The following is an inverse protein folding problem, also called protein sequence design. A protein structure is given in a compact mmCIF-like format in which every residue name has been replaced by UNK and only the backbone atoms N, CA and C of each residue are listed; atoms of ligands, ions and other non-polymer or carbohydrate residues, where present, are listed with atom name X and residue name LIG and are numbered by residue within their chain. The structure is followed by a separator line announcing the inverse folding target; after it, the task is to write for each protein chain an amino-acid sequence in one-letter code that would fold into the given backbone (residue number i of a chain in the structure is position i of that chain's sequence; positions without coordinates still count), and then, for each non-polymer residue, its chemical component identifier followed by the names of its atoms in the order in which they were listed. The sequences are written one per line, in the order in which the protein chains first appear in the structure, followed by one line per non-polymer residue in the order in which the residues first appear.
data_IF_635391410049
#
_entry.id   IF_635391410049
#
_cell.length_a   1.000
_cell.length_b   1.000
_cell.length_c   1.000
_cell.angle_alpha   90.00
_cell.angle_beta   90.00
_cell.angle_gamma   90.00
#
_symmetry.space_group_name_H-M   'P 1'
#
loop_
_entity.id
_entity.type
_entity.pdbx_description
1 polymer ?
#
# COMPACT_ATOMS: atom_id res chain seq x y z
N UNK A 1 0.49 -0.86 -20.48
CA UNK A 1 0.04 -1.23 -19.22
C UNK A 1 -1.45 -1.07 -18.95
N UNK A 2 -1.91 -1.78 -18.22
CA UNK A 2 -3.49 -2.38 -17.71
C UNK A 2 -3.81 -1.68 -16.47
N UNK A 3 -5.08 -0.75 -17.04
CA UNK A 3 -5.28 -0.08 -16.00
C UNK A 3 -5.78 -1.23 -14.86
N UNK A 4 -5.83 -1.12 -13.47
CA UNK A 4 -6.50 -1.31 -12.83
C UNK A 4 -7.51 -1.41 -12.29
N UNK A 5 -8.78 -2.21 -12.61
CA UNK A 5 -10.04 -1.91 -11.94
C UNK A 5 -10.86 -2.56 -10.54
N UNK A 6 -11.36 -1.88 -10.29
CA UNK A 6 -11.44 -2.75 -8.58
C UNK A 6 -12.97 -3.07 -8.59
N UNK A 7 -13.52 -4.13 -8.99
CA UNK A 7 -15.15 -4.47 -8.75
C UNK A 7 -15.75 -4.19 -7.37
N UNK A 8 -16.47 -3.76 -7.06
CA UNK A 8 -16.89 -3.04 -5.38
C UNK A 8 -18.81 -4.03 -5.83
N UNK A 9 -19.30 -4.83 -4.98
CA UNK A 9 -19.95 -4.93 -4.36
C UNK A 9 -20.63 -4.32 -3.65
N UNK A 10 -21.59 -3.24 -3.70
CA UNK A 10 -22.44 -2.21 -2.57
C UNK A 10 -23.51 -3.49 -1.60
N UNK A 11 -23.26 -3.49 -0.46
CA UNK A 11 -24.41 -4.47 -0.14
C UNK A 11 -25.68 -2.94 0.79
N UNK A 12 -25.12 -2.10 0.78
CA UNK A 12 -25.44 -0.89 2.51
C UNK A 12 -26.42 0.27 1.18
N UNK A 13 -26.81 0.06 0.03
CA UNK A 13 -27.04 1.38 -1.22
C UNK A 13 -26.83 2.54 -0.58
N UNK A 14 -25.70 2.42 0.51
CA UNK A 14 -25.49 4.00 0.66
C UNK A 14 -23.75 3.73 0.18
N UNK A 15 -23.87 4.73 -0.84
CA UNK A 15 -22.77 5.42 -1.62
C UNK A 15 -22.33 6.20 -0.72
N UNK A 16 -21.16 5.56 0.22
CA UNK A 16 -20.20 6.21 1.09
C UNK A 16 -19.26 7.19 0.04
N UNK A 17 -19.56 8.36 -0.16
CA UNK A 17 -18.78 9.87 -0.94
C UNK A 17 -17.89 9.19 0.41
N UNK A 18 -16.22 8.45 0.39
CA UNK A 18 -15.29 8.65 1.28
C UNK A 18 -14.76 10.44 0.91
N UNK A 19 -15.46 11.07 1.92
CA UNK A 19 -14.49 12.25 1.92
C UNK A 19 -13.32 11.97 2.84
N UNK A 20 -12.36 12.54 2.13
CA UNK A 20 -11.19 12.94 3.09
C UNK A 20 -11.25 13.47 4.32
N UNK A 21 -11.10 12.64 5.36
CA UNK A 21 -11.54 13.30 6.98
C UNK A 21 -11.01 14.98 6.96
N UNK A 22 -11.79 15.34 7.56
CA UNK A 22 -11.60 17.08 7.81
C UNK A 22 -10.98 17.65 9.00
N UNK A 23 -11.15 16.12 9.74
CA UNK A 23 -10.45 16.58 10.96
C UNK A 23 -10.57 15.21 11.87
N UNK A 24 -10.39 14.67 13.35
CA UNK A 24 -9.96 13.83 13.75
C UNK A 24 -10.92 13.04 14.13
N UNK A 25 -12.21 13.66 14.30
CA UNK A 25 -13.79 12.82 14.49
C UNK A 25 -13.72 12.69 13.01
N UNK A 26 -13.62 12.79 11.94
CA UNK A 26 -13.70 12.46 10.44
C UNK A 26 -13.53 11.02 10.71
N UNK A 27 -11.99 11.02 10.85
CA UNK A 27 -11.37 9.85 10.84
C UNK A 27 -11.85 8.64 11.59
N UNK A 28 -12.03 9.31 13.10
CA UNK A 28 -12.25 8.09 13.97
C UNK A 28 -14.12 7.54 13.11
N UNK A 29 -14.58 8.25 12.74
CA UNK A 29 -15.92 7.29 11.86
C UNK A 29 -15.48 6.83 10.71
N UNK A 30 -14.48 7.14 9.60
CA UNK A 30 -13.93 6.48 8.96
C UNK A 30 -13.37 5.04 9.34
N UNK A 31 -12.71 5.61 10.61
CA UNK A 31 -11.94 3.57 11.26
C UNK A 31 -13.01 2.92 12.07
N UNK A 32 -14.80 3.45 11.57
CA UNK A 32 -15.54 2.60 12.18
C UNK A 32 -16.55 2.68 13.61
N UNK A 33 -16.02 4.23 13.67
CA UNK A 33 -16.86 4.46 14.77
C UNK A 33 -16.22 3.82 16.34
N UNK A 34 -14.61 3.76 16.15
CA UNK A 34 -13.92 3.45 17.32
C UNK A 34 -13.82 4.59 17.56
N UNK A 35 -13.60 4.37 19.54
CA UNK A 35 -13.08 5.90 20.43
C UNK A 35 -11.36 5.65 20.01
N UNK A 36 -11.13 6.48 19.10
CA UNK A 36 -10.07 6.74 18.37
C UNK A 36 -8.78 7.26 19.49
N UNK A 37 -9.60 7.98 20.84
CA UNK A 37 -9.03 8.23 22.13
C UNK A 37 -8.78 7.48 22.61
N UNK A 38 -8.95 5.74 22.82
CA UNK A 38 -8.52 4.93 23.41
C UNK A 38 -7.10 4.55 22.58
N UNK A 39 -7.11 4.25 21.58
CA UNK A 39 -6.06 3.77 20.54
C UNK A 39 -4.51 4.72 20.51
N UNK A 40 -4.57 5.89 21.05
CA UNK A 40 -4.12 7.26 20.72
C UNK A 40 -3.64 7.80 22.57
N UNK A 41 -4.07 6.73 23.46
CA UNK A 41 -3.51 6.38 25.04
C UNK A 41 -2.29 6.26 25.29
N UNK A 42 -1.50 5.12 24.63
CA UNK A 42 -0.20 4.73 24.59
C UNK A 42 0.40 3.99 23.49
N UNK A 43 1.94 3.66 23.04
CA UNK A 43 2.53 2.91 21.74
C UNK A 43 1.42 1.63 21.60
N UNK A 44 1.58 1.18 22.97
CA UNK A 44 1.24 -0.37 22.36
C UNK A 44 -0.38 -0.35 22.35
N UNK A 45 -1.28 0.26 22.91
CA UNK A 45 -2.73 0.26 22.22
C UNK A 45 -2.57 0.49 20.60
N UNK A 46 -1.66 1.80 19.96
CA UNK A 46 -2.25 1.98 18.68
C UNK A 46 -1.25 1.22 17.86
N UNK A 47 0.12 0.33 18.08
CA UNK A 47 0.43 -0.79 17.38
C UNK A 47 -0.62 -1.76 17.59
N UNK A 48 -1.03 -2.48 18.93
CA UNK A 48 -2.07 -3.53 19.04
C UNK A 48 -3.50 -3.48 17.35
N UNK A 49 -3.57 -1.74 17.68
CA UNK A 49 -4.51 -1.61 16.52
C UNK A 49 -3.89 -1.36 15.45
N UNK A 50 -3.23 -0.51 14.73
CA UNK A 50 -3.40 -0.56 13.75
C UNK A 50 -2.02 -1.19 12.65
N UNK A 51 -1.00 -1.93 13.65
CA UNK A 51 0.16 -2.49 13.64
C UNK A 51 -0.42 -4.42 13.06
N UNK A 52 -0.66 -4.14 12.28
CA UNK A 52 -1.00 -5.26 11.98
C UNK A 52 -0.97 -6.08 10.22
N UNK A 53 -0.81 -7.29 10.06
CA UNK A 53 -1.38 -7.62 8.52
C UNK A 53 0.00 -7.40 7.89
N UNK A 54 -0.07 -6.49 6.92
CA UNK A 54 0.58 -5.75 5.94
C UNK A 54 1.60 -5.14 6.49
N UNK A 55 1.35 -3.95 7.18
CA UNK A 55 2.30 -3.73 7.93
C UNK A 55 3.62 -3.99 8.92
N UNK A 56 3.17 -5.38 9.34
CA UNK A 56 4.12 -5.64 9.88
C UNK A 56 4.82 -6.56 9.11
N UNK A 57 4.68 -7.02 7.85
CA UNK A 57 5.56 -7.25 6.63
C UNK A 57 6.27 -6.53 5.78
N UNK A 58 5.94 -5.11 5.97
CA UNK A 58 6.34 -3.87 5.27
C UNK A 58 7.73 -3.56 5.81
N UNK A 59 7.18 -3.25 7.26
CA UNK A 59 8.21 -2.93 8.68
C UNK A 59 9.14 -3.81 8.72
N UNK A 60 9.03 -5.31 8.79
CA UNK A 60 10.32 -6.29 8.76
C UNK A 60 11.34 -6.37 7.88
N UNK A 61 10.77 -5.81 6.08
CA UNK A 61 11.69 -5.63 5.11
C UNK A 61 12.09 -4.95 5.21
N UNK A 62 11.50 -3.50 5.38
CA UNK A 62 12.16 -2.37 5.94
C UNK A 62 13.61 -2.28 6.98
N UNK A 63 12.84 -2.83 7.87
CA UNK A 63 14.66 -3.00 9.01
C UNK A 63 15.34 -4.10 8.82
N UNK A 64 15.45 -4.60 8.12
CA UNK A 64 16.40 -5.76 7.12
C UNK A 64 16.60 -5.35 6.04
N UNK A 65 16.46 -3.91 5.57
CA UNK A 65 16.67 -3.55 4.34
C UNK A 65 17.78 -2.07 4.60
N UNK A 66 17.93 -1.15 5.39
CA UNK A 66 17.69 -0.15 5.66
C UNK A 66 18.81 -0.22 7.47
N UNK A 67 19.87 0.37 7.46
CA UNK A 67 20.63 1.08 8.54
C UNK A 67 19.95 1.89 9.01
N UNK A 68 19.67 1.59 10.56
CA UNK A 68 18.97 2.74 11.35
C UNK A 68 19.62 3.81 10.98
N UNK A 69 20.95 4.01 11.16
CA UNK A 69 21.65 5.12 11.67
C UNK A 69 22.26 6.08 10.01
N UNK A 70 21.03 5.77 8.60
CA UNK A 70 21.07 5.97 7.78
C UNK A 70 19.89 6.73 7.66
N UNK A 71 19.83 8.46 6.87
CA UNK A 71 19.22 9.04 6.75
C UNK A 71 17.94 8.44 5.78
N UNK A 72 17.19 8.41 6.06
CA UNK A 72 16.04 7.93 4.74
C UNK A 72 14.76 8.76 5.42
N UNK A 73 14.15 8.71 3.64
CA UNK A 73 13.09 9.75 3.72
C UNK A 73 12.21 8.17 3.49
N UNK A 74 10.86 9.08 3.61
CA UNK A 74 9.42 8.12 3.29
C UNK A 74 8.97 8.80 2.66
N UNK A 75 8.15 8.13 1.47
CA UNK A 75 7.48 9.21 0.13
C UNK A 75 5.92 8.50 0.70
N UNK A 76 5.06 9.45 0.80
CA UNK A 76 3.40 9.27 0.77
C UNK A 76 3.23 8.31 2.16
N UNK A 77 3.86 8.72 3.13
CA UNK A 77 4.10 8.05 4.55
C UNK A 77 2.26 7.71 5.12
N UNK A 78 1.99 8.72 4.43
CA UNK A 78 -0.02 8.71 4.66
C UNK A 78 0.29 9.35 6.50
N UNK A 79 -0.41 8.26 7.56
CA UNK A 79 -0.23 8.20 8.88
C UNK A 79 0.63 7.72 9.54
N UNK A 80 1.81 7.73 8.69
CA UNK A 80 2.87 7.40 9.32
C UNK A 80 3.42 5.53 9.88
N UNK A 81 2.30 4.96 9.84
CA UNK A 81 2.37 3.64 10.57
C UNK A 81 3.38 3.03 10.38
N UNK A 82 4.49 2.71 9.54
CA UNK A 82 5.34 1.50 9.15
C UNK A 82 6.54 2.74 9.57
N UNK A 83 6.59 3.60 9.58
CA UNK A 83 7.60 4.57 10.14
C UNK A 83 7.67 5.06 11.17
N UNK A 84 6.54 4.99 12.15
CA UNK A 84 6.44 5.14 13.51
C UNK A 84 6.80 3.56 14.11
N UNK A 85 6.83 2.34 13.58
CA UNK A 85 7.43 1.32 13.94
C UNK A 85 9.20 1.73 13.93
N UNK A 86 9.43 1.98 12.81
CA UNK A 86 10.55 2.38 12.69
C UNK A 86 11.47 3.11 13.22
N UNK A 87 10.65 4.21 14.03
CA UNK A 87 11.06 5.54 14.68
C UNK A 87 11.08 5.11 15.93
N UNK A 88 10.73 4.14 16.44
CA UNK A 88 10.03 3.29 17.70
C UNK A 88 11.23 2.26 18.09
N UNK A 89 12.02 1.91 16.50
CA UNK A 89 13.30 1.26 16.88
C UNK A 89 14.02 2.06 16.54
N UNK A 90 14.13 3.50 16.62
CA UNK A 90 15.66 4.51 16.43
C UNK A 90 16.38 4.36 15.00
N UNK A 91 15.45 4.47 14.28
CA UNK A 91 15.72 4.57 12.51
C UNK A 91 15.80 6.04 12.52
N UNK A 92 16.28 6.54 11.67
CA UNK A 92 16.82 7.86 11.16
C UNK A 92 15.61 8.03 9.57
N UNK A 93 14.51 8.17 9.98
CA UNK A 93 13.61 8.53 9.08
C UNK A 93 12.49 9.56 9.10
N UNK A 94 12.43 10.54 8.21
CA UNK A 94 11.81 11.56 7.52
C UNK A 94 10.21 11.21 7.18
N UNK A 95 9.12 11.53 7.59
CA UNK A 95 8.20 11.08 6.98
C UNK A 95 7.71 12.15 5.82
N UNK A 96 7.01 11.82 5.14
CA UNK A 96 6.67 12.79 3.85
C UNK A 96 5.40 12.95 2.99
N UNK A 97 4.54 13.25 2.74
CA UNK A 97 2.87 13.23 2.55
C UNK A 97 2.97 14.50 1.36
N UNK A 98 1.89 14.88 0.62
CA UNK A 98 1.02 15.58 -0.19
C UNK A 98 1.06 16.83 1.03
N UNK A 99 0.30 16.18 2.18
CA UNK A 99 -0.38 17.03 3.55
C UNK A 99 0.07 16.19 4.90
N UNK A 100 0.48 17.20 5.61
CA UNK A 100 0.82 16.63 6.94
C UNK A 100 -0.38 16.15 7.60
N UNK A 101 -0.09 14.72 8.48
CA UNK A 101 -1.74 14.45 8.95
C UNK A 101 -2.43 15.19 10.49
N UNK A 102 -3.40 14.90 10.13
CA UNK A 102 -4.16 15.41 11.25
C UNK A 102 -3.99 15.11 12.59
N UNK A 103 -3.87 14.08 12.74
CA UNK A 103 -3.10 13.22 13.52
C UNK A 103 -1.89 13.33 14.12
N UNK A 104 -0.47 14.33 13.34
CA UNK A 104 0.38 14.31 13.49
C UNK A 104 0.62 14.84 14.62
N UNK A 105 0.11 15.39 15.59
CA UNK A 105 0.19 16.35 16.69
C UNK A 105 -0.16 15.26 18.10
N UNK A 106 -0.81 14.43 17.88
CA UNK A 106 -1.26 13.26 18.88
C UNK A 106 -0.14 12.35 18.71
N UNK A 107 0.48 11.48 17.43
CA UNK A 107 1.37 10.93 16.87
C UNK A 107 2.71 11.33 17.97
N UNK A 108 2.94 12.75 17.83
CA UNK A 108 4.05 13.49 18.23
C UNK A 108 4.22 13.08 19.80
N UNK A 109 2.87 13.32 20.36
CA UNK A 109 2.71 13.09 21.77
C UNK A 109 3.04 11.40 22.43
N UNK A 110 2.71 10.66 21.37
CA UNK A 110 3.33 9.11 21.92
C UNK A 110 4.78 9.04 21.27
N UNK A 111 5.03 9.02 20.47
CA UNK A 111 6.51 8.77 20.32
C UNK A 111 7.64 9.79 19.96
N UNK A 112 7.10 11.02 20.69
CA UNK A 112 8.09 12.11 20.64
C UNK A 112 8.34 12.90 19.16
N UNK A 113 9.31 13.33 19.26
CA UNK A 113 9.37 14.59 17.83
C UNK A 113 10.37 13.39 17.18
N UNK A 114 9.16 13.32 15.60
CA UNK A 114 9.82 13.16 14.48
C UNK A 114 9.28 13.67 13.35
N UNK A 115 10.30 13.60 12.16
CA UNK A 115 10.22 14.52 11.28
C UNK A 115 8.87 14.18 9.99
N UNK A 116 8.64 15.16 9.82
CA UNK A 116 7.39 14.87 8.66
C UNK A 116 7.31 16.09 7.65
N UNK A 117 7.30 15.84 6.76
CA UNK A 117 7.74 16.70 5.68
C UNK A 117 6.29 16.94 4.48
N UNK A 118 5.90 18.23 4.28
CA UNK A 118 4.87 18.26 3.15
C UNK A 118 5.68 18.44 1.67
N UNK A 119 5.26 17.19 1.15
CA UNK A 119 6.36 16.77 -0.30
C UNK A 119 5.29 16.39 -1.29
N UNK A 120 5.03 16.72 -2.63
CA UNK A 120 4.83 16.70 -3.73
C UNK A 120 5.96 16.10 -4.74
N UNK A 121 5.65 14.46 -4.10
CA UNK A 121 6.88 13.91 -4.97
C UNK A 121 7.65 14.14 -6.39
N UNK A 122 6.08 14.30 -7.50
CA UNK A 122 5.65 14.85 -8.47
C UNK A 122 5.80 16.25 -8.80
N UNK A 123 6.17 16.47 -8.24
CA UNK A 123 6.84 18.38 -8.43
C UNK A 123 8.06 18.90 -7.41
N UNK A 124 7.89 18.55 -6.32
CA UNK A 124 9.10 19.23 -5.87
C UNK A 124 10.20 18.26 -4.93
N UNK A 125 10.96 19.27 -5.63
CA UNK A 125 12.78 18.64 -5.08
C UNK A 125 13.01 19.32 -3.63
N UNK A 126 13.58 18.38 -2.63
CA UNK A 126 14.61 19.01 -2.03
C UNK A 126 15.90 19.19 -1.82
N UNK A 127 16.63 20.12 -1.70
CA UNK A 127 18.04 20.28 -1.57
C UNK A 127 18.82 19.19 -0.68
N UNK A 128 18.12 18.41 0.60
CA UNK A 128 18.39 17.13 1.29
C UNK A 128 18.91 15.97 0.47
N UNK A 129 20.41 15.48 0.60
CA UNK A 129 20.49 13.93 0.05
C UNK A 129 19.66 12.99 0.98
N UNK A 130 19.92 11.83 0.81
CA UNK A 130 18.94 10.73 1.69
C UNK A 130 20.10 9.24 1.32
N UNK A 131 20.27 8.79 1.93
CA UNK A 131 21.35 7.37 1.90
C UNK A 131 20.43 6.49 1.43
N UNK A 132 18.94 6.66 1.87
CA UNK A 132 17.57 5.45 1.76
C UNK A 132 15.91 6.59 1.17
N UNK A 133 15.50 6.36 0.50
CA UNK A 133 14.18 6.64 -0.07
C UNK A 133 13.45 5.07 -0.12
N UNK A 134 12.09 5.35 0.27
CA UNK A 134 11.30 4.60 -0.12
C UNK A 134 9.96 4.86 0.21
N UNK A 135 9.12 3.73 -0.68
CA UNK A 135 7.62 4.26 -0.46
C UNK A 135 6.69 3.06 -1.21
N UNK A 136 5.95 2.94 -0.25
CA UNK A 136 5.07 1.73 0.19
C UNK A 136 3.48 1.88 -0.34
N UNK A 137 3.08 1.42 -0.95
CA UNK A 137 1.79 1.18 -1.22
C UNK A 137 1.35 2.66 -2.25
N UNK A 138 1.99 3.05 -3.19
CA UNK A 138 1.72 4.00 -4.31
C UNK A 138 2.73 4.12 -5.25
N UNK A 139 3.25 3.49 -6.16
CA UNK A 139 3.56 2.88 -7.19
C UNK A 139 2.30 2.64 -7.80
N UNK A 140 1.21 1.84 -8.15
CA UNK A 140 0.31 2.17 -8.56
C UNK A 140 -1.14 3.25 -8.57
N UNK A 141 -0.80 3.73 -7.87
CA UNK A 141 -1.65 5.20 -9.12
C UNK A 141 -0.83 6.12 -9.66
N UNK A 142 0.24 5.73 -9.73
CA UNK A 142 1.01 6.78 -10.68
C UNK A 142 0.82 6.05 -12.19
N UNK A 143 0.62 7.03 -12.89
CA UNK A 143 0.32 6.77 -14.62
C UNK A 143 2.02 6.37 -14.91
N UNK A 144 2.34 6.04 -16.15
CA UNK A 144 3.55 6.26 -17.05
C UNK A 144 4.69 7.26 -16.39
N UNK A 145 3.91 8.78 -16.72
CA UNK A 145 4.68 9.68 -16.55
C UNK A 145 4.80 10.14 -15.52
N UNK A 146 3.66 9.91 -14.11
CA UNK A 146 3.87 10.32 -12.72
C UNK A 146 5.19 9.26 -12.21
N UNK A 147 4.99 8.35 -13.18
CA UNK A 147 5.81 7.37 -12.45
C UNK A 147 7.61 7.90 -12.95
N UNK A 148 7.60 7.84 -14.22
CA UNK A 148 9.11 8.66 -14.15
C UNK A 148 9.03 10.01 -13.84
N UNK A 149 8.64 11.20 -13.36
CA UNK A 149 8.45 12.17 -12.51
C UNK A 149 9.06 11.54 -11.22
N UNK A 150 8.33 10.92 -10.69
CA UNK A 150 8.74 9.53 -9.31
C UNK A 150 10.18 9.44 -9.39
N UNK A 151 10.93 8.55 -10.70
CA UNK A 151 12.18 8.33 -10.38
C UNK A 151 13.20 9.26 -10.82
N UNK A 152 12.97 10.39 -11.76
CA UNK A 152 13.97 11.50 -11.92
C UNK A 152 13.87 12.11 -10.55
N UNK A 153 12.90 12.56 -9.64
CA UNK A 153 12.99 13.38 -8.65
C UNK A 153 13.32 12.48 -7.48
N UNK A 154 13.23 11.29 -7.37
CA UNK A 154 13.88 10.39 -6.35
C UNK A 154 15.59 10.19 -6.44
N UNK A 155 15.78 10.17 -7.82
CA UNK A 155 17.09 9.97 -8.62
C UNK A 155 18.14 11.55 -7.80
N UNK A 156 17.60 12.59 -7.74
CA UNK A 156 18.25 13.88 -7.91
C UNK A 156 18.22 13.90 -6.07
N UNK A 157 17.52 13.32 -5.52
CA UNK A 157 17.30 13.61 -3.96
C UNK A 157 18.59 12.11 -2.95
N UNK A 158 18.45 11.42 -4.17
CA UNK A 158 19.25 9.97 -3.56
C UNK A 158 20.78 10.53 -3.25
N UNK A 159 21.46 10.10 -2.58
CA UNK A 159 23.58 10.04 -2.78
C UNK A 159 23.95 8.94 -3.48
N UNK A 160 24.91 9.34 -4.18
CA UNK A 160 25.22 8.21 -5.11
C UNK A 160 25.47 6.99 -4.24
N UNK A 161 25.08 6.03 -4.72
CA UNK A 161 24.93 4.53 -4.43
C UNK A 161 23.58 4.14 -3.24
N UNK A 162 23.14 5.24 -3.07
CA UNK A 162 21.83 5.36 -2.24
C UNK A 162 20.71 4.26 -3.04
N UNK A 163 20.12 3.71 -1.66
CA UNK A 163 18.96 2.93 -2.19
C UNK A 163 17.77 3.55 -2.10
N UNK A 164 16.96 2.91 -3.54
CA UNK A 164 15.29 2.88 -3.46
C UNK A 164 14.77 1.79 -2.92
N UNK A 165 13.76 1.74 -2.00
CA UNK A 165 12.77 0.66 -2.22
C UNK A 165 11.29 0.67 -2.10
N UNK A 166 10.98 0.11 -3.16
CA UNK A 166 9.27 0.46 -3.58
C UNK A 166 8.19 -0.78 -3.16
N UNK A 167 7.18 -0.78 -2.91
CA UNK A 167 6.27 -1.44 -2.77
C UNK A 167 5.62 -1.46 -4.63
N UNK A 168 5.38 -2.26 -4.89
CA UNK A 168 4.59 -1.93 -6.13
C UNK A 168 2.82 -1.59 -6.35
N UNK A 169 2.65 -2.04 -4.81
CA UNK A 169 0.78 -1.73 -4.31
C UNK A 169 0.21 -2.68 -5.12
N UNK A 170 0.13 -3.92 -4.79
CA UNK A 170 -0.52 -4.77 -5.62
C UNK A 170 -0.51 -6.05 -6.67
N UNK A 171 -1.52 -6.70 -7.30
CA UNK A 171 -0.58 -8.30 -7.75
C UNK A 171 0.07 -7.59 -9.15
N UNK A 172 0.76 -8.52 -10.15
CA UNK A 172 1.20 -7.94 -11.16
C UNK A 172 0.35 -8.10 -12.09
N UNK A 173 0.41 -7.54 -13.37
CA UNK A 173 0.08 -7.64 -14.64
C UNK A 173 0.69 -8.97 -15.54
N UNK A 174 -0.04 -10.24 -14.95
CA UNK A 174 0.03 -11.07 -15.90
C UNK A 174 -0.77 -11.98 -16.16
N UNK A 175 -0.75 -13.11 -16.72
CA UNK A 175 -2.02 -14.25 -17.65
C UNK A 175 -3.09 -15.18 -16.17
N UNK A 176 -1.90 -15.29 -15.51
CA UNK A 176 -2.55 -15.76 -14.07
C UNK A 176 -3.51 -14.84 -13.05
N UNK A 177 -2.52 -13.55 -13.07
CA UNK A 177 -3.53 -12.41 -12.27
C UNK A 177 -5.27 -12.00 -13.41
N UNK A 178 -4.90 -12.08 -14.55
CA UNK A 178 -5.73 -11.65 -15.79
C UNK A 178 -7.17 -12.61 -15.32
N UNK A 179 -6.79 -13.79 -15.65
CA UNK A 179 -7.52 -15.04 -15.36
C UNK A 179 -7.93 -15.81 -13.89
N UNK A 180 -7.45 -15.33 -12.93
CA UNK A 180 -7.84 -15.39 -11.97
C UNK A 180 -8.31 -14.97 -11.23
N UNK A 181 -7.92 -13.52 -11.27
CA UNK A 181 -8.44 -12.24 -10.42
C UNK A 181 -9.33 -11.28 -11.37
N UNK A 182 -8.78 -11.00 -12.17
CA UNK A 182 -9.49 -10.06 -13.05
C UNK A 182 -10.74 -10.67 -13.83
N UNK A 183 -10.83 -11.72 -14.62
CA UNK A 183 -11.93 -12.36 -15.15
C UNK A 183 -12.74 -13.02 -13.95
N UNK A 184 -12.33 -13.62 -13.11
CA UNK A 184 -13.11 -14.29 -12.16
C UNK A 184 -13.86 -13.40 -11.35
N UNK A 185 -13.35 -12.60 -10.52
CA UNK A 185 -13.90 -11.48 -10.00
C UNK A 185 -15.29 -10.76 -10.55
N UNK A 186 -14.92 -10.73 -11.69
CA UNK A 186 -16.46 -10.08 -13.02
C UNK A 186 -17.51 -11.36 -12.90
N UNK A 187 -17.23 -12.39 -12.81
CA UNK A 187 -17.90 -13.69 -13.13
C UNK A 187 -18.84 -13.41 -11.85
N UNK A 188 -18.19 -13.22 -10.81
CA UNK A 188 -18.28 -13.98 -9.38
C UNK A 188 -19.23 -12.41 -8.86
N UNK A 189 -19.01 -10.91 -9.38
CA UNK A 189 -19.79 -9.81 -8.99
C UNK A 189 -21.32 -9.74 -9.82
N UNK A 190 -21.01 -10.18 -10.92
CA UNK A 190 -22.27 -10.73 -11.55
C UNK A 190 -23.17 -11.92 -11.39
N UNK A 191 -22.69 -13.26 -10.86
CA UNK A 191 -23.41 -14.09 -9.78
C UNK A 191 -24.02 -13.52 -8.76
N UNK A 192 -23.39 -13.27 -7.89
CA UNK A 192 -24.03 -12.09 -6.85
C UNK A 192 -25.11 -11.57 -7.45
N UNK A 193 -24.70 -10.20 -8.61
CA UNK A 193 -25.84 -9.46 -8.71
C UNK A 193 -26.87 -10.01 -9.09
N UNK A 194 -26.87 -11.13 -9.78
CA UNK A 194 -28.14 -11.89 -10.24
C UNK A 194 -29.09 -12.72 -9.53
N UNK A 195 -28.15 -13.58 -8.15
CA UNK A 195 -28.57 -14.44 -7.52
C UNK A 195 -29.36 -13.37 -6.24
N UNK A 196 -28.88 -11.78 -6.10
CA UNK A 196 -29.34 -10.72 -5.27
C UNK A 196 -30.78 -10.84 -5.53
N UNK A 197 -30.74 -10.41 -7.30
CA UNK A 197 -32.08 -10.16 -7.70
C UNK A 197 -33.44 -11.08 -7.57
N UNK A 198 -33.32 -12.72 -7.81
CA UNK A 198 -33.49 -13.98 -7.27
C UNK A 198 -34.30 -13.90 -5.95
N UNK A 199 -33.21 -13.56 -5.02
CA UNK A 199 -33.23 -13.25 -3.41
C UNK A 199 -34.36 -12.42 -3.16
N UNK A 200 -34.54 -11.20 -4.00
CA UNK A 200 -34.73 -9.95 -3.82
C UNK A 200 -34.40 -8.94 -2.77
N UNK A 201 -32.72 -9.32 -3.00
CA UNK A 201 -32.01 -8.72 -1.75
C UNK A 201 -31.25 -7.82 -3.02
N UNK A 202 -31.52 -6.23 -2.17
CA UNK A 202 -31.05 -5.01 -3.04
C UNK A 202 -29.42 -4.89 -2.47
N UNK A 203 -28.31 -5.70 -3.35
CA UNK A 203 -27.26 -5.34 -3.65
C UNK A 203 -26.99 -4.77 -5.04
N UNK A 204 -26.27 -3.47 -4.84
CA UNK A 204 -25.38 -2.73 -5.87
C UNK A 204 -24.58 -3.39 -6.46
N UNK A 205 -24.16 -2.98 -7.67
CA UNK A 205 -22.76 -3.33 -8.56
C UNK A 205 -22.39 -2.01 -8.80
N UNK A 206 -20.82 -1.94 -8.18
CA UNK A 206 -20.02 -0.67 -8.89
C UNK A 206 -19.04 -1.48 -9.25
N UNK A 207 -18.52 -0.78 -10.20
CA UNK A 207 -17.09 -0.96 -11.01
C UNK A 207 -16.44 0.47 -10.88
N UNK A 208 -15.28 0.42 -9.93
CA UNK A 208 -14.40 1.60 -9.91
C UNK A 208 -13.07 1.52 -10.81
N UNK A 209 -13.24 2.51 -12.22
CA UNK A 209 -12.45 2.29 -13.26
C UNK A 209 -10.88 3.23 -12.41
N UNK A 210 -10.60 3.21 -11.38
CA UNK A 210 -9.71 4.71 -10.90
C UNK A 210 -8.33 4.12 -9.93
N UNK A 211 -8.64 2.73 -9.58
CA UNK A 211 -8.17 2.05 -8.74
C UNK A 211 -6.38 2.06 -8.74
N UNK A 212 -6.38 2.19 -10.25
CA UNK A 212 -4.70 2.12 -10.29
C UNK A 212 -4.37 1.59 -11.36
N UNK A 213 -3.03 1.44 -11.69
CA UNK A 213 -2.31 0.25 -12.97
C UNK A 213 -1.81 -0.48 -11.96
N UNK A 214 -1.81 -1.57 -12.98
CA UNK A 214 -0.64 -2.98 -12.77
C UNK A 214 0.23 -2.86 -13.75
N UNK A 215 1.25 -3.16 -13.25
CA UNK A 215 2.46 -3.18 -13.96
C UNK A 215 3.19 -4.91 -13.82
N UNK A 216 4.03 -5.01 -14.67
CA UNK A 216 4.79 -6.49 -14.86
C UNK A 216 6.26 -5.62 -14.18
N UNK A 217 6.83 -7.17 -13.25
CA UNK A 217 7.92 -6.85 -12.42
C UNK A 217 8.90 -6.34 -13.68
N UNK A 218 8.72 -6.75 -14.91
CA UNK A 218 9.64 -5.89 -15.81
C UNK A 218 9.92 -4.92 -16.66
N UNK A 219 8.65 -4.28 -16.15
CA UNK A 219 8.44 -3.08 -16.54
C UNK A 219 8.61 -1.95 -15.65
N UNK A 220 8.69 -1.90 -14.09
CA UNK A 220 9.14 -1.14 -12.77
C UNK A 220 10.66 -1.60 -13.08
N UNK A 221 10.95 -2.42 -13.24
CA UNK A 221 12.66 -2.83 -13.33
C UNK A 221 13.17 -1.87 -14.72
N UNK A 222 12.29 -1.82 -15.85
CA UNK A 222 12.77 -0.89 -16.94
C UNK A 222 12.57 0.45 -16.52
N UNK A 223 11.79 0.78 -16.02
CA UNK A 223 11.81 2.36 -15.76
C UNK A 223 12.72 2.84 -14.52
N UNK A 224 13.11 2.30 -13.23
CA UNK A 224 14.24 2.04 -12.87
C UNK A 224 15.72 2.07 -13.49
N UNK A 225 15.94 1.62 -14.66
CA UNK A 225 17.24 1.04 -15.23
C UNK A 225 17.09 2.66 -16.02
N UNK A 226 15.98 2.65 -16.74
CA UNK A 226 16.32 4.40 -17.83
C UNK A 226 16.39 5.68 -16.55
N UNK A 227 16.11 5.82 -15.41
CA UNK A 227 16.17 6.47 -14.23
C UNK A 227 17.82 6.78 -13.74
N UNK A 228 18.64 5.42 -14.23
CA UNK A 228 19.72 5.30 -13.37
C UNK A 228 19.90 4.41 -12.19
N UNK A 229 19.26 4.04 -12.28
CA UNK A 229 19.08 3.17 -11.38
C UNK A 229 19.55 1.23 -11.24
N UNK A 230 19.99 1.02 -10.65
CA UNK A 230 20.36 -0.86 -10.62
C UNK A 230 19.46 -1.50 -9.85
N UNK A 231 19.47 -2.34 -10.65
CA UNK A 231 17.85 -3.65 -9.68
C UNK A 231 18.75 -4.18 -8.80
N UNK A 232 18.80 -4.20 -7.70
CA UNK A 232 19.49 -5.14 -6.37
C UNK A 232 18.40 -6.48 -6.19
N UNK A 233 17.24 -6.21 -5.80
CA UNK A 233 16.50 -7.74 -5.58
C UNK A 233 15.00 -7.43 -5.17
N UNK A 234 14.05 -8.43 -5.37
CA UNK A 234 12.76 -8.30 -5.22
C UNK A 234 12.17 -8.94 -4.43
N UNK A 235 11.65 -8.87 -2.98
CA UNK A 235 10.71 -9.35 -2.19
C UNK A 235 9.15 -9.74 -2.31
N UNK A 236 8.70 -10.83 -2.54
CA UNK A 236 7.30 -11.03 -2.48
C UNK A 236 6.89 -11.96 -1.52
N UNK A 237 5.51 -11.34 -0.99
CA UNK A 237 4.69 -11.39 0.33
C UNK A 237 3.46 -11.37 0.59
N UNK A 238 2.63 -11.81 1.15
CA UNK A 238 1.12 -11.69 1.22
C UNK A 238 0.56 -12.36 -0.17
N UNK A 239 0.40 -13.57 0.25
CA UNK A 239 0.16 -14.59 -1.39
C UNK A 239 -1.67 -14.85 -1.27
N UNK A 240 -2.05 -14.34 -0.26
CA UNK A 240 -3.56 -14.41 -0.38
C UNK A 240 -4.51 -13.48 -1.00
N UNK A 241 -3.86 -12.19 -0.07
CA UNK A 241 -4.67 -11.17 -0.38
C UNK A 241 -5.55 -10.63 -1.63
N UNK A 242 -4.75 -10.75 -2.77
CA UNK A 242 -5.55 -11.59 -4.22
C UNK A 242 -6.45 -11.92 -4.67
N UNK A 243 -6.74 -13.20 -3.70
CA UNK A 243 -7.03 -14.19 -3.97
C UNK A 243 -8.54 -13.74 -3.47
N UNK A 244 -8.15 -13.40 -1.69
CA UNK A 244 -9.25 -12.91 -0.58
C UNK A 244 -10.14 -11.94 -1.18
N UNK A 245 -9.94 -10.82 -2.47
CA UNK A 245 -10.89 -10.26 -3.11
C UNK A 245 -12.21 -10.82 -3.19
N UNK A 246 -12.21 -12.38 -3.72
CA UNK A 246 -13.08 -13.03 -4.00
C UNK A 246 -13.54 -13.43 -2.94
N UNK A 247 -14.84 -12.87 -2.57
CA UNK A 247 -16.32 -13.65 -1.47
C UNK A 247 -16.14 -15.26 -1.69
N UNK A 248 -16.29 -15.51 -2.53
CA UNK A 248 -16.52 -17.34 -2.73
C UNK A 248 -14.61 -17.74 -1.87
N UNK A 249 -14.06 -17.46 -2.41
CA UNK A 249 -12.39 -17.71 -1.77
C UNK A 249 -12.36 -17.49 -0.43
N UNK A 250 -12.37 -16.08 -0.07
CA UNK A 250 -12.91 -16.05 1.09
C UNK A 250 -14.10 -16.92 2.39
N UNK A 251 -14.84 -17.21 1.76
CA UNK A 251 -15.66 -18.24 2.34
C UNK A 251 -15.36 -19.68 2.54
N UNK A 252 -14.79 -20.04 1.28
CA UNK A 252 -14.10 -21.81 1.27
C UNK A 252 -13.05 -21.25 2.48
N UNK A 253 -11.95 -20.83 2.49
CA UNK A 253 -11.12 -20.52 3.72
C UNK A 253 -11.66 -20.20 4.88
N UNK A 254 -12.67 -19.21 4.96
CA UNK A 254 -13.39 -19.48 6.06
C UNK A 254 -14.06 -20.48 7.04
N UNK A 255 -14.44 -21.45 6.34
CA UNK A 255 -15.32 -23.06 6.32
C UNK A 255 -14.66 -24.06 6.39
N UNK A 256 -13.48 -23.65 5.19
CA UNK A 256 -13.02 -24.67 5.33
C UNK A 256 -10.81 -24.44 5.62
N UNK A 257 -10.68 -24.20 6.68
CA UNK A 257 -9.21 -23.81 7.05
C UNK A 257 -8.24 -24.37 6.49
N UNK A 258 -8.07 -26.06 6.36
CA UNK A 258 -7.19 -26.47 5.37
C UNK A 258 -6.90 -25.75 4.14
N UNK A 259 -7.53 -25.69 3.27
CA UNK A 259 -8.07 -25.19 1.67
C UNK A 259 -6.68 -23.48 1.73
N UNK A 260 -6.32 -22.83 2.63
CA UNK A 260 -5.85 -22.24 2.86
C UNK A 260 -3.94 -22.70 2.27
N UNK A 261 -3.76 -23.55 2.99
CA UNK A 261 -2.54 -23.76 2.37
C UNK A 261 -2.51 -23.64 0.96
N UNK A 262 -3.67 -24.50 -0.21
CA UNK A 262 -3.72 -24.51 -1.69
C UNK A 262 -3.91 -23.45 -1.82
N UNK A 263 -4.85 -21.93 -1.64
CA UNK A 263 -4.98 -20.43 -2.17
C UNK A 263 -3.16 -20.22 -1.68
N UNK A 264 -2.75 -20.34 -0.55
CA UNK A 264 -1.01 -19.42 -0.83
C UNK A 264 -0.45 -20.03 -1.54
N UNK A 265 -0.36 -21.43 -2.29
CA UNK A 265 0.31 -22.13 -3.14
C UNK A 265 -0.03 -21.54 -4.31
N UNK A 266 -1.32 -20.81 -4.70
CA UNK A 266 -1.57 -20.43 -5.71
C UNK A 266 -1.11 -18.96 -6.05
N UNK A 267 -1.65 -18.89 -4.65
CA UNK A 267 -1.28 -17.06 -4.73
C UNK A 267 0.23 -16.47 -4.64
N UNK A 268 0.88 -17.89 -4.58
CA UNK A 268 2.43 -17.67 -4.41
C UNK A 268 2.88 -16.78 -6.17
N UNK A 269 1.70 -17.29 -7.52
CA UNK A 269 1.81 -16.63 -8.86
C UNK A 269 1.73 -15.08 -8.86
N UNK A 270 0.76 -14.83 -7.62
CA UNK A 270 0.15 -13.28 -7.96
C UNK A 270 0.29 -12.75 -6.58
N UNK A 271 1.54 -12.45 -6.24
CA UNK A 271 1.81 -11.73 -4.66
C UNK A 271 0.96 -10.43 -5.21
N UNK A 272 0.44 -9.75 -3.33
CA UNK A 272 0.10 -8.82 -3.72
C UNK A 272 0.98 -7.82 -2.97
N UNK A 273 2.09 -7.80 -2.07
CA UNK A 273 3.37 -7.17 -1.87
C UNK A 273 4.08 -7.66 -2.83
N UNK A 274 5.36 -6.72 -3.57
CA UNK A 274 6.48 -7.15 -4.17
C UNK A 274 7.47 -5.81 -3.98
N UNK A 275 8.05 -5.70 -2.94
CA UNK A 275 9.34 -4.96 -2.39
C UNK A 275 10.60 -5.36 -3.42
N UNK A 276 10.88 -4.34 -4.20
CA UNK A 276 11.48 -3.73 -4.90
C UNK A 276 12.64 -2.92 -4.25
N UNK A 277 14.16 -3.49 -4.89
CA UNK A 277 15.22 -2.79 -4.39
C UNK A 277 15.99 -2.36 -5.37
N UNK A 278 16.66 -1.46 -5.27
CA UNK A 278 17.50 -0.42 -6.61
C UNK A 278 18.16 0.43 -5.77
N UNK A 279 19.34 0.33 -6.63
CA UNK A 279 20.80 1.35 -6.28
C UNK A 279 20.88 2.01 -7.30
N UNK A 280 21.40 3.57 -6.76
CA UNK A 280 21.68 4.40 -7.51
C UNK A 280 22.48 4.62 -8.20
N UNK A 281 23.23 4.96 -9.70
CA UNK A 281 24.38 4.62 -10.40
C UNK A 281 25.04 5.63 -10.33
#
# INVERSE_FOLDING_TARGET
MKKWNQIIIDRSNKITKVNKPKNFKDFSEEMGGYDVNEYFKSKKSFFEFYFHGRYVIWSNYLKSSINPFTKTLSIASGNGINELDLISNNFNIICSDLEIPQCYEELKKLFGHFDYLKLNILKDIISIEFDNIYSISVCYIFSDQNLEKFFINVHKMLKKNGILILDSGGGEDNLTSFFFIDIYLVIEAYLIYYLSKIFNKKIGFKFDNNFGYKRKNREIKKFAKKFGFEFIDIKEYDYLTELQRSILIRKIIEYFPFSKKVFVSLGKMIPYIRMFKFKKI
#
